data_IF_398542344820
#
_entry.id   IF_398542344820
#
_cell.length_a   1.000
_cell.length_b   1.000
_cell.length_c   1.000
_cell.angle_alpha   90.00
_cell.angle_beta   90.00
_cell.angle_gamma   90.00
#
_symmetry.space_group_name_H-M   'P 1'
#
loop_
_entity.id
_entity.type
_entity.pdbx_description
1 polymer ?
#
# COMPACT_ATOMS: atom_id res chain seq x y z
N UNK A 1 59.91 -44.86 0.81
CA UNK A 1 61.10 -43.78 0.53
C UNK A 1 60.80 -42.56 0.23
N UNK A 2 60.50 -41.31 0.95
CA UNK A 2 60.41 -40.20 0.11
C UNK A 2 59.26 -40.12 -0.49
N UNK A 3 58.42 -39.40 0.34
CA UNK A 3 57.77 -37.99 0.43
C UNK A 3 57.72 -36.99 -0.48
N UNK A 4 56.37 -36.14 -0.84
CA UNK A 4 56.19 -35.01 -0.82
C UNK A 4 54.67 -35.14 -0.96
N UNK A 5 54.19 -34.02 0.04
CA UNK A 5 53.29 -33.03 -0.07
C UNK A 5 53.64 -31.23 -0.36
N UNK A 6 52.58 -30.69 -1.06
CA UNK A 6 51.68 -30.24 -0.73
C UNK A 6 50.29 -29.91 -1.87
N UNK A 7 49.35 -29.71 -1.82
CA UNK A 7 48.95 -27.96 -0.98
C UNK A 7 47.30 -27.81 -1.33
N UNK A 8 47.02 -27.35 0.42
CA UNK A 8 45.85 -27.01 0.47
C UNK A 8 45.20 -25.64 -0.89
N UNK A 9 44.28 -26.01 -1.23
CA UNK A 9 43.31 -24.81 -1.69
C UNK A 9 42.19 -24.59 -0.72
N UNK A 10 41.81 -24.09 0.25
CA UNK A 10 40.42 -24.10 1.23
C UNK A 10 39.53 -23.12 0.02
N UNK A 11 38.59 -23.14 -0.87
CA UNK A 11 37.73 -22.17 -1.38
C UNK A 11 37.06 -22.24 -0.27
N UNK A 12 36.82 -20.90 0.45
CA UNK A 12 36.14 -20.07 0.94
C UNK A 12 34.72 -19.71 0.30
N UNK A 13 34.00 -20.63 0.27
CA UNK A 13 32.47 -20.31 -0.12
C UNK A 13 32.60 -19.06 1.49
N UNK A 14 32.25 -18.14 0.81
CA UNK A 14 31.80 -16.60 2.16
C UNK A 14 30.71 -16.96 2.14
N UNK A 15 29.79 -16.54 3.30
CA UNK A 15 28.39 -16.78 3.40
C UNK A 15 27.80 -15.62 2.47
N UNK A 16 27.06 -16.27 1.66
CA UNK A 16 25.83 -15.79 0.89
C UNK A 16 25.07 -14.47 1.96
N UNK A 17 25.40 -13.37 1.47
CA UNK A 17 24.95 -12.33 2.56
C UNK A 17 23.18 -12.49 1.86
N UNK A 18 22.38 -12.37 3.14
CA UNK A 18 21.07 -12.43 3.12
C UNK A 18 20.68 -11.41 2.65
N UNK A 19 20.50 -11.23 0.98
CA UNK A 19 19.93 -10.15 0.19
C UNK A 19 18.15 -10.00 0.85
N UNK A 20 18.31 -9.10 1.53
CA UNK A 20 17.23 -7.97 2.15
C UNK A 20 16.03 -8.88 1.39
N UNK A 21 15.17 -9.78 1.44
CA UNK A 21 14.36 -9.64 0.40
C UNK A 21 13.40 -8.79 0.36
N UNK A 22 12.87 -8.13 -1.03
CA UNK A 22 11.88 -7.03 -1.01
C UNK A 22 10.78 -7.47 -0.40
N UNK A 23 10.38 -6.73 0.68
CA UNK A 23 8.99 -6.59 1.66
C UNK A 23 7.72 -6.78 0.72
N UNK A 24 7.31 -7.58 1.08
CA UNK A 24 5.81 -7.64 -0.41
C UNK A 24 5.51 -6.44 -0.43
N UNK A 25 5.23 -5.71 -1.75
CA UNK A 25 4.97 -4.42 -1.84
C UNK A 25 3.09 -4.71 -1.59
N UNK A 26 2.66 -4.83 -0.32
CA UNK A 26 1.22 -4.61 -0.13
C UNK A 26 0.85 -3.86 0.60
N UNK A 27 -0.58 -3.55 0.32
CA UNK A 27 -1.44 -2.69 0.71
C UNK A 27 -0.98 -1.89 2.58
N UNK A 28 0.03 -3.02 3.34
CA UNK A 28 0.25 -2.56 4.60
C UNK A 28 1.22 -1.39 4.58
N UNK A 29 2.24 -1.02 3.48
CA UNK A 29 3.05 0.06 3.50
C UNK A 29 2.17 1.15 3.63
N UNK A 30 1.12 1.21 2.33
CA UNK A 30 -0.11 2.16 2.47
C UNK A 30 -1.01 2.69 4.17
N UNK A 31 -1.04 1.49 4.91
CA UNK A 31 -1.76 1.60 6.08
C UNK A 31 -0.75 2.25 7.10
N UNK A 32 0.80 1.76 6.76
CA UNK A 32 1.32 2.42 7.41
C UNK A 32 1.86 4.46 7.82
N UNK A 33 1.73 4.77 6.08
CA UNK A 33 2.11 5.74 5.73
C UNK A 33 0.38 6.92 6.40
N UNK A 34 -0.51 5.52 6.22
CA UNK A 34 -1.76 6.51 6.69
C UNK A 34 -1.61 6.78 7.92
N UNK A 35 -1.31 5.51 8.84
CA UNK A 35 -1.74 6.36 10.56
C UNK A 35 -0.33 7.15 10.92
N UNK A 36 0.76 7.52 9.65
CA UNK A 36 1.81 8.49 10.09
C UNK A 36 1.44 9.79 9.31
N UNK A 37 0.18 9.86 8.66
CA UNK A 37 0.14 11.00 7.74
C UNK A 37 -0.57 12.45 8.49
N UNK A 38 -0.20 13.33 8.62
CA UNK A 38 -0.13 14.61 8.71
C UNK A 38 -1.80 14.90 8.54
N UNK A 39 -2.82 15.70 9.34
CA UNK A 39 -3.82 15.74 9.61
C UNK A 39 -4.63 16.47 8.39
N UNK A 40 -3.83 17.29 7.70
CA UNK A 40 -3.93 18.34 6.26
C UNK A 40 -3.51 17.48 5.26
N UNK A 41 -4.06 16.99 4.18
CA UNK A 41 -3.44 16.29 3.11
C UNK A 41 -2.87 17.28 1.68
N UNK A 42 -1.86 16.74 1.19
CA UNK A 42 -1.50 17.67 0.16
C UNK A 42 -2.24 18.02 -0.93
N UNK A 43 -1.80 19.30 -1.35
CA UNK A 43 -3.27 19.56 -2.40
C UNK A 43 -3.31 18.93 -3.58
N UNK A 44 -2.20 19.01 -4.14
CA UNK A 44 -1.91 18.51 -5.21
C UNK A 44 -1.95 16.98 -5.50
N UNK A 45 -1.64 15.99 -4.82
CA UNK A 45 -2.18 14.57 -5.05
C UNK A 45 -3.58 14.35 -4.90
N UNK A 46 -4.43 14.86 -3.58
CA UNK A 46 -5.44 14.55 -4.12
C UNK A 46 -6.66 14.83 -4.88
N UNK A 47 -6.20 15.99 -5.53
CA UNK A 47 -7.20 16.67 -6.24
C UNK A 47 -6.62 15.69 -7.71
N UNK A 48 -5.38 15.31 -7.42
CA UNK A 48 -5.25 13.93 -8.93
C UNK A 48 -5.85 12.91 -8.58
N UNK A 49 -5.47 12.09 -7.53
CA UNK A 49 -6.42 11.79 -6.89
C UNK A 49 -8.21 11.20 -7.30
N UNK A 50 -8.76 12.19 -6.69
CA UNK A 50 -10.29 12.49 -6.92
C UNK A 50 -10.78 13.07 -8.60
N UNK A 51 -9.66 13.10 -9.16
CA UNK A 51 -9.94 13.55 -10.62
C UNK A 51 -9.82 11.80 -11.64
N UNK A 52 -9.14 11.55 -11.13
CA UNK A 52 -8.74 9.68 -11.56
C UNK A 52 -9.98 8.89 -10.79
N UNK A 53 -10.33 8.83 -9.88
CA UNK A 53 -11.32 8.19 -9.24
C UNK A 53 -12.70 7.08 -9.71
N UNK A 54 -13.30 8.18 -10.81
CA UNK A 54 -14.35 7.60 -11.77
C UNK A 54 -13.20 6.45 -12.78
N UNK A 55 -12.33 6.78 -12.98
CA UNK A 55 -11.33 5.91 -13.73
C UNK A 55 -11.35 4.01 -13.27
N UNK A 56 -10.86 4.62 -11.78
CA UNK A 56 -10.50 3.31 -11.16
C UNK A 56 -12.47 2.39 -10.86
N UNK A 57 -13.00 3.58 -10.14
CA UNK A 57 -14.04 2.82 -10.15
C UNK A 57 -14.99 2.28 -11.31
N UNK A 58 -14.77 2.70 -12.63
CA UNK A 58 -15.50 2.00 -13.60
C UNK A 58 -14.15 1.08 -13.77
N UNK A 59 -13.33 0.87 -13.63
CA UNK A 59 -12.63 -0.36 -14.17
C UNK A 59 -12.52 -1.56 -12.70
N UNK A 60 -13.31 -1.18 -11.52
CA UNK A 60 -13.79 -1.99 -10.66
C UNK A 60 -15.24 -2.73 -11.14
N UNK A 61 -15.92 -1.97 -11.28
CA UNK A 61 -17.09 -2.47 -12.20
C UNK A 61 -17.26 -3.30 -13.54
N UNK A 62 -16.09 -3.06 -14.11
CA UNK A 62 -15.83 -3.65 -15.66
C UNK A 62 -15.25 -5.10 -14.96
N UNK A 63 -14.65 -5.42 -13.68
CA UNK A 63 -13.96 -6.63 -13.48
C UNK A 63 -12.53 -6.17 -13.10
N UNK A 64 -12.02 -6.84 -12.05
CA UNK A 64 -10.16 -6.55 -12.06
C UNK A 64 -9.61 -7.26 -12.45
N UNK A 65 -8.31 -7.05 -13.09
CA UNK A 65 -7.27 -8.00 -13.59
C UNK A 65 -7.53 -9.30 -12.41
N UNK A 66 -6.86 -10.35 -12.63
CA UNK A 66 -6.70 -11.79 -11.78
C UNK A 66 -5.78 -11.49 -10.79
N UNK A 67 -6.84 -11.45 -9.66
CA UNK A 67 -6.06 -11.36 -8.00
C UNK A 67 -5.51 -9.91 -7.83
N UNK A 68 -5.86 -8.94 -8.77
CA UNK A 68 -5.45 -7.38 -8.35
C UNK A 68 -7.04 -7.47 -7.28
N UNK A 69 -6.31 -6.16 -6.79
CA UNK A 69 -7.22 -5.94 -5.27
C UNK A 69 -7.34 -4.03 -5.58
N UNK A 70 -8.43 -3.06 -5.44
CA UNK A 70 -8.47 -2.16 -5.02
C UNK A 70 -8.69 -1.99 -4.04
N UNK A 71 -7.98 -1.02 -3.19
CA UNK A 71 -8.25 -0.17 -1.97
C UNK A 71 -8.73 1.26 -2.10
N UNK A 72 -9.24 2.22 -1.12
CA UNK A 72 -9.14 3.25 -1.05
C UNK A 72 -8.62 3.76 -0.05
N UNK A 73 -8.38 5.04 0.13
CA UNK A 73 -8.18 5.88 1.57
C UNK A 73 -9.09 6.73 1.47
N UNK A 74 -10.25 6.83 2.73
CA UNK A 74 -11.14 7.47 2.98
C UNK A 74 -10.93 7.99 4.82
N UNK A 75 -11.48 9.11 4.33
CA UNK A 75 -11.73 9.79 5.35
C UNK A 75 -13.06 9.92 6.57
N UNK A 76 -12.98 8.78 7.73
CA UNK A 76 -14.43 8.92 8.26
C UNK A 76 -14.13 9.21 9.52
N UNK A 77 -15.17 8.86 10.52
CA UNK A 77 -15.13 9.15 12.37
C UNK A 77 -15.17 8.13 12.54
N UNK A 78 -13.56 8.01 13.58
CA UNK A 78 -13.91 6.95 14.95
C UNK A 78 -14.73 6.57 15.62
N UNK A 79 -14.64 5.82 16.57
CA UNK A 79 -15.73 5.89 17.72
C UNK A 79 -15.66 7.28 18.76
N UNK A 80 -14.53 7.72 18.70
CA UNK A 80 -14.64 9.13 19.84
C UNK A 80 -15.21 10.59 18.61
N UNK A 81 -15.94 10.27 17.35
CA UNK A 81 -16.23 11.06 16.95
C UNK A 81 -14.91 11.86 16.09
N UNK A 82 -13.40 11.47 15.76
CA UNK A 82 -12.96 12.28 15.19
C UNK A 82 -12.93 11.78 14.18
N UNK A 83 -12.28 12.81 13.12
CA UNK A 83 -11.69 12.50 11.68
C UNK A 83 -10.26 11.39 12.03
N UNK A 84 -10.77 10.60 11.66
CA UNK A 84 -9.12 9.65 11.02
C UNK A 84 -8.92 9.32 9.14
N UNK A 85 -7.89 8.97 9.08
CA UNK A 85 -7.56 8.34 7.80
C UNK A 85 -7.53 7.01 7.37
N UNK A 86 -8.45 6.05 6.87
CA UNK A 86 -8.27 4.55 6.75
C UNK A 86 -8.58 3.74 5.07
N UNK A 87 -7.12 2.90 5.61
CA UNK A 87 -7.42 2.04 4.18
C UNK A 87 -8.26 1.23 4.00
N UNK A 88 -9.11 1.01 2.90
CA UNK A 88 -9.94 -0.07 2.83
C UNK A 88 -10.14 -0.48 1.76
N UNK A 89 -10.12 -1.63 1.72
CA UNK A 89 -10.30 -2.71 0.62
C UNK A 89 -11.83 -2.85 -0.22
N UNK A 90 -11.85 -2.45 -1.25
CA UNK A 90 -13.09 -2.41 -1.71
C UNK A 90 -13.98 -3.54 -2.05
N UNK A 91 -15.05 -4.22 -1.36
CA UNK A 91 -15.50 -5.44 -1.52
C UNK A 91 -16.84 -5.03 -2.54
N UNK A 92 -17.36 -4.09 -2.54
CA UNK A 92 -18.26 -3.24 -3.86
C UNK A 92 -18.67 -1.65 -3.83
N UNK A 93 -19.02 -1.50 -4.98
CA UNK A 93 -19.42 -0.40 -5.28
C UNK A 93 -20.43 0.02 -6.27
N UNK A 94 -21.74 0.29 -5.71
CA UNK A 94 -22.85 0.71 -6.02
C UNK A 94 -23.48 2.07 -6.10
N UNK A 95 -23.71 3.07 -7.00
CA UNK A 95 -23.42 4.20 -7.28
C UNK A 95 -22.68 4.84 -6.67
N UNK A 96 -23.19 5.95 -5.26
CA UNK A 96 -22.01 7.09 -4.45
C UNK A 96 -22.22 5.99 -3.34
N UNK A 97 -21.69 4.53 -2.87
CA UNK A 97 -21.64 4.03 -1.97
C UNK A 97 -20.76 2.93 -1.95
N UNK A 98 -19.40 3.29 -1.44
CA UNK A 98 -18.72 1.78 -1.37
C UNK A 98 -18.48 1.13 -0.44
N UNK A 99 -18.63 -0.25 -0.53
CA UNK A 99 -19.03 -1.25 0.78
C UNK A 99 -17.23 -1.78 0.87
N UNK A 100 -16.65 -2.20 1.89
CA UNK A 100 -15.47 -2.21 1.98
C UNK A 100 -14.98 -2.82 3.36
N UNK A 101 -14.34 -3.22 3.44
CA UNK A 101 -12.74 -3.86 4.79
C UNK A 101 -12.09 -3.19 5.23
N UNK A 102 -11.59 -2.73 6.33
CA UNK A 102 -10.92 -1.79 6.80
C UNK A 102 -9.40 -2.58 7.07
N UNK A 103 -8.81 -2.21 6.59
CA UNK A 103 -7.36 -2.66 6.55
C UNK A 103 -6.42 -2.10 7.70
N UNK A 104 -6.70 -2.84 8.82
CA UNK A 104 -5.57 -2.90 9.82
C UNK A 104 -4.46 -3.95 9.54
N UNK A 105 -3.30 -3.28 10.49
CA UNK A 105 -1.43 -3.72 10.11
C UNK A 105 -2.06 -5.31 10.11
N UNK A 106 -1.01 -6.03 9.40
CA UNK A 106 -0.69 -7.99 8.95
C UNK A 106 -1.18 -8.48 10.41
N UNK A 107 -0.95 -8.07 11.31
CA UNK A 107 -1.55 -8.74 12.51
C UNK A 107 -3.35 -9.09 13.07
N UNK A 108 -3.65 -7.84 12.99
CA UNK A 108 -5.13 -7.34 13.31
C UNK A 108 -5.83 -8.30 12.63
N UNK A 109 -6.95 -8.81 13.34
CA UNK A 109 -8.24 -9.31 13.26
C UNK A 109 -8.73 -8.58 12.14
N UNK A 110 -9.62 -9.61 10.77
CA UNK A 110 -10.24 -8.87 10.00
C UNK A 110 -11.61 -8.05 10.48
N UNK A 111 -11.63 -6.80 10.03
CA UNK A 111 -12.55 -5.86 10.75
C UNK A 111 -14.28 -6.72 10.13
N UNK A 112 -15.23 -5.98 10.08
CA UNK A 112 -16.50 -6.34 9.45
C UNK A 112 -16.48 -5.35 8.22
N UNK A 113 -17.38 -5.60 7.14
CA UNK A 113 -17.41 -4.34 6.26
C UNK A 113 -18.22 -3.66 6.25
N UNK A 114 -17.42 -2.23 6.16
CA UNK A 114 -17.80 -0.50 6.15
C UNK A 114 -18.76 -0.56 4.99
N UNK A 115 -19.32 0.62 5.30
CA UNK A 115 -19.60 1.41 4.20
C UNK A 115 -19.78 2.87 4.32
N UNK A 116 -19.15 3.34 3.36
CA UNK A 116 -18.40 4.74 2.71
C UNK A 116 -19.06 5.51 1.56
N UNK A 117 -19.43 6.86 1.86
CA UNK A 117 -19.87 7.79 0.62
C UNK A 117 -18.68 7.55 -0.40
N UNK A 118 -18.75 7.70 -1.43
CA UNK A 118 -17.45 7.98 -2.35
C UNK A 118 -16.90 9.31 -1.95
N UNK A 119 -17.90 10.19 -1.61
CA UNK A 119 -17.44 11.50 -1.32
C UNK A 119 -15.97 11.57 -0.19
N UNK A 120 -16.22 10.48 0.24
CA UNK A 120 -15.53 10.30 1.37
C UNK A 120 -13.87 9.86 1.15
N UNK A 121 -13.69 9.28 -0.20
CA UNK A 121 -12.42 9.16 -0.39
C UNK A 121 -11.30 10.00 -0.65
N UNK A 122 -10.19 10.04 -0.38
CA UNK A 122 -9.28 10.93 -0.26
C UNK A 122 -8.07 9.95 -1.30
N UNK A 123 -7.83 9.22 -1.54
CA UNK A 123 -7.05 8.15 -2.79
C UNK A 123 -7.59 7.03 -2.88
N UNK A 124 -6.81 6.41 -4.13
CA UNK A 124 -7.24 5.37 -4.40
C UNK A 124 -5.81 4.06 -5.14
N UNK A 125 -5.58 3.41 -4.42
CA UNK A 125 -4.89 2.23 -4.96
C UNK A 125 -5.50 0.83 -6.22
N UNK A 126 -5.13 1.08 -7.02
CA UNK A 126 -5.24 -0.56 -8.09
C UNK A 126 -3.74 -1.66 -7.47
N UNK A 127 -4.08 -2.21 -6.62
CA UNK A 127 -2.59 -3.16 -6.57
C UNK A 127 -2.57 -4.47 -7.61
N UNK A 128 -1.53 -4.66 -8.08
CA UNK A 128 -1.12 -6.25 -8.90
C UNK A 128 -0.97 -6.61 -8.62
N UNK A 129 -1.10 -8.24 -8.60
CA UNK A 129 -0.21 -9.32 -8.13
C UNK A 129 1.60 -9.36 -8.23
N UNK A 130 1.60 -8.96 -9.33
CA UNK A 130 3.06 -8.27 -9.77
C UNK A 130 3.55 -7.57 -9.31
N UNK A 131 3.02 -6.92 -7.93
CA UNK A 131 3.39 -5.50 -7.17
C UNK A 131 3.03 -4.13 -7.57
N UNK A 132 2.69 -3.97 -9.17
CA UNK A 132 2.39 -3.01 -10.43
C UNK A 132 1.38 -1.96 -9.39
N UNK A 133 1.77 -0.75 -8.78
CA UNK A 133 0.39 0.18 -8.40
C UNK A 133 -0.59 1.05 -9.47
N UNK A 134 -1.35 0.98 -9.40
CA UNK A 134 -1.97 2.10 -10.45
C UNK A 134 -3.03 3.31 -9.22
N UNK A 135 -2.71 4.29 -9.61
CA UNK A 135 -3.08 5.79 -8.53
C UNK A 135 -1.89 5.83 -7.32
N UNK A 136 -2.35 5.77 -6.01
CA UNK A 136 -1.72 5.73 -5.00
C UNK A 136 -0.79 7.03 -5.11
N UNK A 137 -1.03 8.35 -5.28
CA UNK A 137 -1.22 9.47 -5.31
C UNK A 137 -0.67 10.40 -4.17
N UNK A 138 -1.33 10.36 -2.77
CA UNK A 138 -0.73 10.13 -1.77
C UNK A 138 0.14 9.40 -1.07
N UNK A 139 0.16 7.69 -1.05
CA UNK A 139 1.31 7.33 -0.88
C UNK A 139 2.57 7.49 -1.60
N UNK A 140 2.79 7.83 -2.93
CA UNK A 140 3.60 8.40 -3.76
C UNK A 140 4.53 9.50 -3.62
N UNK A 141 3.44 10.65 -3.01
CA UNK A 141 4.27 11.72 -1.93
C UNK A 141 4.65 11.73 -1.01
N UNK A 142 4.22 10.88 0.01
CA UNK A 142 4.80 10.51 0.96
C UNK A 142 6.34 9.83 0.84
N UNK A 143 6.37 9.15 0.17
CA UNK A 143 7.33 8.45 -0.38
C UNK A 143 8.60 9.48 -1.15
N UNK A 144 7.96 10.43 -1.29
CA UNK A 144 9.10 11.57 -1.95
C UNK A 144 9.86 12.03 -0.71
N UNK A 145 8.47 12.86 -0.45
CA UNK A 145 8.74 13.70 1.29
C UNK A 145 9.80 12.80 1.63
N UNK A 146 9.20 11.27 2.31
CA UNK A 146 10.44 10.92 3.05
C UNK A 146 11.79 10.90 2.59
N UNK A 147 11.82 10.00 1.15
CA UNK A 147 13.18 10.27 0.44
C UNK A 147 13.97 11.46 0.10
N UNK A 148 13.25 12.77 0.64
CA UNK A 148 13.50 13.99 0.36
C UNK A 148 14.31 14.35 2.08
N UNK A 149 13.35 14.14 2.94
CA UNK A 149 13.76 14.34 4.23
C UNK A 149 15.01 13.56 4.81
N UNK A 150 15.61 12.38 4.38
CA UNK A 150 16.62 11.50 4.36
C UNK A 150 17.50 11.77 3.72
N UNK A 151 18.05 12.68 3.20
CA UNK A 151 19.13 13.42 2.64
C UNK A 151 19.58 14.70 2.92
N UNK A 152 19.38 15.15 3.95
CA UNK A 152 19.55 16.59 5.04
C UNK A 152 20.41 15.89 5.87
#
# INVERSE_FOLDING_TARGET
MRVLRPLLFFLCFGPLGAAAQPEPIGPWQLVRKVAQAPATLPALPLKEAHRTLGGARQQFRQGLPAGAQLYVVARALNEAATPELLVVRVLGWQGPTLKGQIMRTETAAQSAPIELPESAVQDWLLLYTTGREEGNYLGKYWDLEERLAGQE
#
